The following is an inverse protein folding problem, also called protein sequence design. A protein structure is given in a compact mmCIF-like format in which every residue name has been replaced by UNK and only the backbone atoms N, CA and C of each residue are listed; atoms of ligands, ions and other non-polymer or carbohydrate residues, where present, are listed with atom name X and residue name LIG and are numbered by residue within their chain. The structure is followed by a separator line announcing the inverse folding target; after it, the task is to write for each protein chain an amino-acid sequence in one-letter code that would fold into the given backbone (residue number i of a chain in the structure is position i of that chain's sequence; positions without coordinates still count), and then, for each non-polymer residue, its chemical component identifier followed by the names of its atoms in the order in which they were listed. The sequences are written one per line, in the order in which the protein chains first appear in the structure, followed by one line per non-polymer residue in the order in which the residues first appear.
data_IF_731803921368
#
_entry.id   IF_731803921368
#
_cell.length_a   1.000
_cell.length_b   1.000
_cell.length_c   1.000
_cell.angle_alpha   90.00
_cell.angle_beta   90.00
_cell.angle_gamma   90.00
#
_symmetry.space_group_name_H-M   'P 1'
#
loop_
_entity.id
_entity.type
_entity.pdbx_description
1 polymer ?
#
# COMPACT_ATOMS: atom_id res chain seq x y z
N UNK A 1 -11.89 1.33 -0.96
CA UNK A 1 -12.82 2.61 -0.61
C UNK A 1 -14.39 2.12 -2.30
N UNK A 2 -15.25 2.57 -1.57
CA UNK A 2 -16.51 2.45 -2.78
C UNK A 2 -17.20 3.69 -2.71
N UNK A 3 -17.64 4.08 -4.13
CA UNK A 3 -18.17 5.16 -4.35
C UNK A 3 -19.13 4.82 -5.44
N UNK A 4 -20.58 4.94 -4.82
CA UNK A 4 -21.48 3.85 -5.99
C UNK A 4 -21.29 2.59 -5.91
N UNK A 5 -21.34 2.33 -7.06
CA UNK A 5 -20.45 1.05 -8.14
C UNK A 5 -18.92 1.16 -8.42
N UNK A 6 -18.03 1.85 -8.27
CA UNK A 6 -16.68 2.40 -7.99
C UNK A 6 -16.11 1.52 -7.18
N UNK A 7 -15.01 0.94 -7.17
CA UNK A 7 -13.94 0.55 -6.24
C UNK A 7 -13.17 1.08 -6.31
N UNK A 8 -12.05 2.07 -5.51
CA UNK A 8 -11.33 2.55 -5.41
C UNK A 8 -9.89 1.78 -4.60
N UNK A 9 -8.86 1.80 -5.24
CA UNK A 9 -8.02 0.91 -4.99
C UNK A 9 -6.60 1.87 -4.37
N UNK A 10 -6.13 1.83 -3.36
CA UNK A 10 -5.22 2.61 -2.73
C UNK A 10 -3.87 1.25 -2.86
N UNK A 11 -2.61 2.12 -3.58
CA UNK A 11 -1.36 1.15 -3.20
C UNK A 11 -0.19 2.27 -3.74
N UNK A 12 0.90 1.46 -3.56
CA UNK A 12 2.27 2.40 -3.48
C UNK A 12 2.34 3.09 -5.06
N UNK A 13 2.83 4.08 -5.29
CA UNK A 13 3.03 4.76 -6.60
C UNK A 13 4.00 4.33 -7.35
N UNK A 14 4.80 3.87 -6.65
CA UNK A 14 6.10 3.40 -7.96
C UNK A 14 5.39 1.15 -8.25
N UNK A 15 4.36 1.19 -7.82
CA UNK A 15 3.81 -0.06 -8.41
C UNK A 15 2.48 0.21 -9.71
N UNK A 16 2.26 1.35 -9.95
CA UNK A 16 1.53 1.68 -11.43
C UNK A 16 2.06 3.08 -11.88
N UNK A 17 3.28 3.75 -11.49
CA UNK A 17 3.28 5.09 -11.97
C UNK A 17 4.64 4.45 -12.82
N UNK A 18 4.78 3.72 -13.84
CA UNK A 18 5.70 3.37 -15.23
C UNK A 18 4.64 3.23 -16.32
N UNK A 19 6.04 3.03 -17.36
CA UNK A 19 5.33 3.18 -18.60
C UNK A 19 4.48 1.46 -19.37
N UNK A 20 4.67 0.33 -18.00
CA UNK A 20 3.18 -0.30 -18.70
C UNK A 20 2.37 -0.21 -17.72
N UNK A 21 1.31 -0.64 -18.25
CA UNK A 21 -0.41 -0.92 -17.51
C UNK A 21 0.11 -2.17 -16.43
N UNK A 22 -0.87 -1.47 -15.62
CA UNK A 22 -1.30 -2.07 -14.41
C UNK A 22 -2.82 -3.03 -14.22
N UNK A 23 -2.48 -3.90 -13.71
CA UNK A 23 -3.42 -5.23 -13.84
C UNK A 23 -4.01 -5.37 -12.35
N UNK A 24 -5.36 -6.23 -12.42
CA UNK A 24 -5.41 -7.09 -10.99
C UNK A 24 -6.34 -8.44 -11.68
N UNK A 25 -5.94 -8.86 -11.45
CA UNK A 25 -6.65 -10.63 -11.21
C UNK A 25 -7.85 -10.62 -10.79
N UNK A 26 -8.68 -10.92 -11.57
CA UNK A 26 -10.20 -11.03 -10.92
C UNK A 26 -10.78 -12.50 -11.14
N UNK A 27 -10.40 -13.40 -10.29
CA UNK A 27 -10.74 -14.91 -10.88
C UNK A 27 -9.55 -14.96 -11.68
N UNK A 28 -9.71 -15.51 -12.79
CA UNK A 28 -9.49 -15.95 -14.57
C UNK A 28 -9.30 -14.90 -15.05
N UNK A 29 -9.84 -13.30 -14.71
CA UNK A 29 -10.01 -12.23 -15.45
C UNK A 29 -8.55 -11.34 -15.80
N UNK A 30 -7.76 -10.60 -16.33
CA UNK A 30 -7.19 -9.87 -16.25
C UNK A 30 -7.92 -8.41 -15.97
N UNK A 31 -8.02 -7.48 -15.53
CA UNK A 31 -8.73 -5.78 -15.28
C UNK A 31 -7.29 -5.32 -15.47
N UNK A 32 -7.54 -4.42 -16.56
CA UNK A 32 -6.39 -3.08 -16.49
C UNK A 32 -7.05 -2.08 -15.07
N UNK A 33 -6.25 -1.36 -14.78
CA UNK A 33 -5.83 -0.69 -14.03
C UNK A 33 -5.77 0.88 -14.22
N UNK A 34 -6.49 1.89 -14.02
CA UNK A 34 -6.45 2.92 -14.48
C UNK A 34 -5.83 4.19 -12.87
N UNK A 35 -4.71 4.52 -13.00
CA UNK A 35 -4.41 5.44 -12.28
C UNK A 35 -5.17 7.30 -12.29
N UNK A 36 -6.12 7.13 -11.11
CA UNK A 36 -7.16 8.33 -10.68
C UNK A 36 -6.01 9.75 -10.28
N UNK A 37 -5.34 9.09 -9.39
CA UNK A 37 -4.23 10.06 -8.32
C UNK A 37 -2.96 9.57 -7.81
N UNK A 38 -1.70 9.77 -7.86
CA UNK A 38 -0.45 9.80 -8.26
C UNK A 38 0.36 10.88 -6.93
N UNK A 39 0.48 10.33 -5.91
CA UNK A 39 1.20 10.92 -5.28
C UNK A 39 2.58 10.89 -5.07
N UNK A 40 3.81 10.93 -5.90
CA UNK A 40 4.75 10.55 -5.88
C UNK A 40 6.19 10.99 -4.30
N UNK A 41 5.26 11.92 -3.62
CA UNK A 41 6.16 12.62 -3.16
C UNK A 41 6.03 11.65 -1.59
N UNK A 42 4.74 10.96 -1.67
CA UNK A 42 4.37 9.78 -0.68
C UNK A 42 4.48 8.73 -0.70
N UNK A 43 4.91 8.24 -2.27
CA UNK A 43 4.88 7.21 -2.77
C UNK A 43 2.99 6.72 -2.92
N UNK A 44 2.33 7.21 -2.77
CA UNK A 44 0.95 6.51 -2.79
C UNK A 44 0.51 7.13 -4.29
N UNK A 45 -0.93 5.76 -5.16
CA UNK A 45 -0.89 6.09 -5.86
C UNK A 45 -3.10 5.26 -5.61
N UNK A 46 -4.20 6.22 -6.22
CA UNK A 46 -5.02 5.82 -6.20
C UNK A 46 -5.62 5.40 -7.70
N UNK A 47 -6.04 3.66 -7.75
CA UNK A 47 -6.58 3.43 -8.88
C UNK A 47 -7.44 2.61 -9.06
N UNK A 48 -8.26 2.91 -10.08
CA UNK A 48 -9.78 2.14 -10.51
C UNK A 48 -9.94 0.77 -11.53
N UNK A 49 -10.28 -0.06 -11.43
CA UNK A 49 -10.49 -1.17 -12.65
C UNK A 49 -11.49 -0.39 -13.64
N UNK A 50 -10.61 -0.79 -14.78
CA UNK A 50 -11.29 -0.49 -15.94
C UNK A 50 -13.12 -0.99 -16.42
N UNK A 51 -13.52 -2.03 -15.40
CA UNK A 51 -14.63 -2.58 -15.28
C UNK A 51 -14.81 -2.83 -13.75
N UNK A 52 -16.08 -3.52 -13.43
CA UNK A 52 -16.76 -3.95 -12.40
C UNK A 52 -15.64 -5.42 -11.83
N UNK A 53 -15.17 -5.36 -10.69
CA UNK A 53 -14.46 -6.73 -10.26
C UNK A 53 -15.61 -7.56 -9.31
N UNK A 54 -15.98 -8.99 -10.30
CA UNK A 54 -17.08 -9.88 -9.93
C UNK A 54 -16.20 -10.45 -8.81
N UNK A 55 -15.47 -11.18 -8.81
CA UNK A 55 -14.64 -12.50 -8.05
C UNK A 55 -14.09 -11.79 -6.50
N UNK A 56 -13.26 -10.21 -7.14
CA UNK A 56 -12.73 -10.11 -5.62
C UNK A 56 -14.13 -9.50 -4.79
N UNK A 57 -14.36 -10.03 -3.94
CA UNK A 57 -15.49 -9.17 -2.72
C UNK A 57 -14.52 -8.39 -1.89
N UNK A 58 -13.77 -7.72 -1.98
CA UNK A 58 -13.01 -6.54 -1.56
C UNK A 58 -14.04 -5.80 -0.54
N UNK A 59 -14.09 -5.87 0.67
CA UNK A 59 -13.92 -5.19 1.49
C UNK A 59 -13.75 -4.04 1.73
N UNK A 60 -14.47 -2.65 2.25
CA UNK A 60 -13.47 -1.48 2.90
C UNK A 60 -13.24 -1.28 3.90
N UNK A 61 -12.09 -1.47 3.85
CA UNK A 61 -11.26 -1.20 5.25
C UNK A 61 -11.64 -0.39 5.78
N UNK A 62 -11.67 -0.14 7.46
CA UNK A 62 -11.34 0.67 8.41
C UNK A 62 -10.01 1.82 8.45
N UNK A 63 -9.82 3.06 8.31
CA UNK A 63 -8.79 3.15 8.65
C UNK A 63 -8.24 3.68 9.99
N UNK A 64 -7.14 3.15 10.77
CA UNK A 64 -7.23 3.27 11.58
C UNK A 64 -6.65 5.00 12.21
N UNK A 65 -7.07 6.00 12.57
CA UNK A 65 -6.71 7.71 12.78
C UNK A 65 -5.73 7.51 13.81
N UNK A 66 -5.16 6.52 15.07
CA UNK A 66 -4.92 6.71 16.15
C UNK A 66 -3.36 7.44 15.79
N UNK A 67 -2.50 8.39 16.20
CA UNK A 67 -1.47 9.40 16.65
C UNK A 67 -0.30 8.18 17.22
N UNK A 68 -1.27 7.36 17.98
CA UNK A 68 0.31 6.53 18.39
C UNK A 68 0.31 5.27 18.39
N UNK A 69 0.37 5.05 17.62
CA UNK A 69 1.12 3.27 17.02
C UNK A 69 2.22 2.90 17.34
N UNK A 70 3.36 3.32 18.05
CA UNK A 70 5.02 3.28 17.94
C UNK A 70 4.20 2.17 19.22
N UNK A 71 5.38 0.94 19.07
CA UNK A 71 5.31 -0.38 19.51
C UNK A 71 3.96 -1.15 19.79
N UNK A 72 2.62 -0.44 19.03
CA UNK A 72 1.37 -1.66 18.28
C UNK A 72 2.19 -2.45 17.25
N UNK A 73 1.61 -3.76 17.51
CA UNK A 73 1.71 -4.60 16.74
C UNK A 73 0.89 -4.31 15.73
N UNK A 74 1.11 -4.38 14.23
CA UNK A 74 0.92 -4.93 13.59
C UNK A 74 1.06 -5.99 12.45
N UNK A 75 0.32 -5.61 10.95
CA UNK A 75 0.44 -6.94 10.00
C UNK A 75 0.20 -6.56 8.96
N UNK A 76 0.89 -7.41 7.31
CA UNK A 76 0.25 -7.00 6.10
C UNK A 76 0.80 -8.31 5.64
N UNK A 77 -0.41 -8.63 4.56
CA UNK A 77 -0.54 -9.77 3.75
C UNK A 77 -0.17 -9.22 2.11
N UNK A 78 0.67 -9.71 1.26
CA UNK A 78 1.18 -9.80 0.21
C UNK A 78 2.11 -10.87 -0.31
N UNK A 79 2.26 -10.84 -1.46
CA UNK A 79 2.73 -11.47 -2.39
C UNK A 79 4.26 -11.42 -2.86
N UNK A 80 5.41 -11.62 -1.76
CA UNK A 80 6.71 -11.11 -2.08
C UNK A 80 7.04 -12.35 -2.77
N UNK A 81 7.75 -12.35 -3.99
CA UNK A 81 8.61 -12.74 -4.78
C UNK A 81 7.83 -13.92 -5.37
N UNK A 82 8.23 -15.32 -5.04
CA UNK A 82 7.36 -16.48 -5.51
C UNK A 82 6.96 -17.47 -4.27
N UNK A 83 6.61 -16.10 -2.82
CA UNK A 83 6.48 -17.36 -1.82
C UNK A 83 4.82 -17.35 -1.42
N UNK A 84 4.65 -16.71 -2.33
CA UNK A 84 2.85 -16.63 -2.70
C UNK A 84 2.21 -15.94 -1.79
N UNK A 85 0.75 -16.23 -1.56
CA UNK A 85 0.29 -14.93 -0.33
C UNK A 85 0.45 -15.15 0.73
N UNK A 86 1.13 -14.99 1.79
CA UNK A 86 1.69 -14.82 2.69
C UNK A 86 1.44 -13.63 3.75
N UNK A 87 1.69 -14.08 5.05
CA UNK A 87 1.25 -12.99 6.33
C UNK A 87 2.40 -12.29 7.05
N UNK A 88 3.06 -11.26 6.85
CA UNK A 88 4.13 -11.05 8.21
C UNK A 88 3.52 -9.96 8.97
N UNK A 89 4.20 -10.19 10.19
CA UNK A 89 3.74 -9.56 11.70
C UNK A 89 5.11 -8.68 12.06
N UNK A 90 4.56 -7.57 12.62
CA UNK A 90 5.95 -6.92 13.15
C UNK A 90 4.94 -5.34 14.19
N UNK A 91 6.33 -4.49 14.43
CA UNK A 91 5.29 -3.35 14.69
C UNK A 91 6.20 -2.28 14.39
N UNK A 92 5.49 -1.01 14.85
CA UNK A 92 5.54 0.27 14.64
C UNK A 92 7.03 0.96 15.38
N UNK A 93 8.18 0.59 14.77
CA UNK A 93 9.40 1.20 15.40
C UNK A 93 9.33 3.19 15.60
N UNK A 94 8.74 3.59 14.60
CA UNK A 94 9.43 5.09 14.56
C UNK A 94 8.24 5.80 14.07
N UNK A 95 7.76 6.57 14.35
CA UNK A 95 6.48 7.74 13.74
C UNK A 95 7.76 8.65 12.75
N UNK A 96 6.89 9.17 11.54
CA UNK A 96 7.90 9.94 11.09
C UNK A 96 6.78 10.84 10.48
N UNK A 97 6.93 11.93 9.98
CA UNK A 97 6.04 13.36 9.43
C UNK A 97 4.70 12.40 7.85
N UNK A 98 5.64 11.49 7.25
CA UNK A 98 4.71 11.13 5.70
C UNK A 98 4.65 9.14 6.40
N UNK A 99 5.32 8.52 7.26
CA UNK A 99 5.46 7.24 6.55
C UNK A 99 5.41 6.83 8.71
N UNK A 100 5.60 5.59 8.56
CA UNK A 100 5.83 4.85 9.68
C UNK A 100 6.56 4.06 9.59
N UNK A 101 8.30 3.46 10.06
CA UNK A 101 9.36 2.60 10.30
C UNK A 101 8.76 1.59 10.79
N UNK A 102 7.75 0.40 10.14
CA UNK A 102 7.89 -0.90 10.95
C UNK A 102 8.95 -1.90 11.08
N UNK A 103 9.67 -2.29 12.63
CA UNK A 103 10.40 -3.34 12.33
C UNK A 103 9.28 -4.65 11.53
N UNK A 104 9.67 -5.44 10.42
CA UNK A 104 9.10 -6.56 9.83
C UNK A 104 9.98 -6.93 8.55
N UNK A 105 9.44 -8.04 8.28
CA UNK A 105 10.45 -8.80 7.18
C UNK A 105 9.61 -8.17 5.82
N UNK A 106 10.39 -8.09 4.85
CA UNK A 106 9.67 -7.61 3.54
C UNK A 106 10.49 -8.15 2.52
N UNK A 107 9.90 -8.40 1.12
CA UNK A 107 10.72 -9.04 -0.12
C UNK A 107 10.30 -7.63 -1.06
N UNK A 108 10.53 -7.88 -2.06
CA UNK A 108 10.27 -7.31 -3.37
C UNK A 108 8.91 -7.76 -3.34
N UNK A 109 8.02 -7.13 -4.15
CA UNK A 109 6.71 -7.87 -4.25
C UNK A 109 5.61 -7.45 -3.40
N UNK A 110 5.93 -6.90 -2.16
CA UNK A 110 4.98 -6.76 -0.86
C UNK A 110 4.88 -5.10 -1.10
N UNK A 111 4.76 -4.48 -2.25
CA UNK A 111 4.73 -3.10 -2.04
C UNK A 111 3.36 -3.13 -2.70
N UNK A 112 2.74 -1.84 -1.98
CA UNK A 112 1.30 -1.62 -2.24
C UNK A 112 0.27 -2.58 -1.34
N UNK A 113 0.84 -3.11 -0.88
CA UNK A 113 0.35 -4.48 0.68
C UNK A 113 -0.34 -3.09 1.78
N UNK A 114 -1.33 -3.73 2.35
CA UNK A 114 -2.20 -2.73 3.11
C UNK A 114 -1.48 -3.48 4.32
N UNK A 115 -0.80 -1.99 5.41
CA UNK A 115 -0.66 -2.80 6.73
C UNK A 115 -1.72 -2.06 7.81
N UNK A 116 -1.85 -3.10 8.83
CA UNK A 116 -3.48 -3.06 9.11
C UNK A 116 -3.43 -3.42 10.90
N UNK A 117 -3.45 -2.68 11.67
CA UNK A 117 -3.70 -2.92 12.98
C UNK A 117 -4.19 -4.62 13.69
N UNK A 118 -4.26 -4.72 14.89
CA UNK A 118 -4.72 -6.05 15.55
C UNK A 118 -6.36 -5.84 15.13
N UNK A 119 -6.92 -4.83 15.10
CA UNK A 119 -8.23 -4.90 14.91
C UNK A 119 -8.72 -4.87 13.55
N UNK A 120 -7.71 -5.20 12.69
CA UNK A 120 -7.92 -5.43 11.03
C UNK A 120 -8.38 -3.63 10.35
N UNK A 121 -7.83 -2.44 11.04
CA UNK A 121 -7.90 -1.33 10.38
C UNK A 121 -6.50 -0.59 9.58
N UNK A 122 -6.66 -0.37 8.72
CA UNK A 122 -5.61 -0.23 7.73
C UNK A 122 -5.16 1.17 8.00
N UNK A 123 -3.72 0.82 8.69
CA UNK A 123 -2.75 2.07 9.26
C UNK A 123 -1.78 2.86 8.03
N UNK A 124 -1.20 2.07 6.82
CA UNK A 124 -0.80 2.72 5.66
C UNK A 124 -0.53 1.55 4.78
N UNK A 125 -0.01 1.44 3.37
CA UNK A 125 0.36 1.02 2.45
C UNK A 125 1.97 1.07 2.26
N UNK A 126 2.41 -0.41 2.02
CA UNK A 126 3.83 -0.59 2.66
C UNK A 126 4.68 0.02 0.88
N UNK A 127 5.38 0.94 1.21
CA UNK A 127 6.44 1.39 -0.05
C UNK A 127 7.75 0.53 -0.09
N UNK A 128 8.69 0.83 0.75
CA UNK A 128 10.41 0.18 0.63
C UNK A 128 10.72 -0.19 1.64
N UNK A 129 11.96 -0.79 1.82
CA UNK A 129 12.34 -1.42 2.81
C UNK A 129 14.13 -0.58 2.96
N UNK A 130 14.23 0.21 3.89
CA UNK A 130 15.60 0.34 4.42
C UNK A 130 16.55 -0.22 4.67
N UNK A 131 17.67 -0.53 3.85
CA UNK A 131 18.51 -1.66 4.00
C UNK A 131 20.24 -0.52 4.38
N UNK A 132 20.40 -1.59 5.53
CA UNK A 132 21.81 -1.02 6.01
C UNK A 132 22.86 -2.37 5.33
N UNK A 133 23.93 -1.14 5.40
CA UNK A 133 25.15 -2.36 5.45
C UNK A 133 26.04 -2.62 6.32
N UNK A 134 26.12 -3.80 6.99
CA UNK A 134 26.35 -4.17 8.16
C UNK A 134 28.18 -4.06 7.69
N UNK A 135 29.00 -3.30 8.78
CA UNK A 135 30.72 -3.46 8.26
C UNK A 135 31.29 -4.15 9.11
N UNK A 136 30.67 -4.96 9.84
CA UNK A 136 30.93 -6.00 11.11
C UNK A 136 32.16 -6.98 10.56
N UNK A 137 31.72 -7.36 9.39
CA UNK A 137 32.68 -8.29 8.49
C UNK A 137 33.57 -7.61 7.30
N UNK A 138 34.15 -8.57 7.22
CA UNK A 138 35.18 -8.73 5.98
C UNK A 138 34.50 -8.44 4.78
N UNK A 139 33.44 -9.15 4.60
CA UNK A 139 32.10 -8.44 3.63
C UNK A 139 31.16 -8.36 4.33
N UNK A 140 30.61 -6.91 3.60
CA UNK A 140 29.58 -6.01 3.53
C UNK A 140 28.16 -6.49 3.33
N UNK A 141 27.14 -7.44 4.55
CA UNK A 141 25.79 -7.62 4.49
C UNK A 141 24.95 -6.42 4.25
N UNK A 142 23.86 -7.17 3.46
CA UNK A 142 22.86 -5.83 3.59
C UNK A 142 21.69 -6.44 4.37
N UNK A 143 21.62 -5.99 5.81
CA UNK A 143 20.74 -6.01 6.62
C UNK A 143 19.75 -5.54 6.56
N UNK A 144 18.30 -5.79 6.06
CA UNK A 144 17.11 -4.98 6.36
C UNK A 144 17.04 -4.46 8.11
N UNK A 145 16.75 -3.15 7.63
CA UNK A 145 16.41 -2.29 8.79
C UNK A 145 14.87 -2.15 9.53
N UNK A 146 14.36 -1.56 8.59
CA UNK A 146 12.87 -0.86 8.74
C UNK A 146 11.99 -1.21 7.24
N UNK A 147 10.84 -1.51 7.82
CA UNK A 147 10.14 -1.17 6.25
C UNK A 147 9.24 -0.11 6.11
N UNK A 148 8.94 0.50 5.36
CA UNK A 148 8.69 1.71 5.21
C UNK A 148 7.27 1.78 4.85
N UNK A 149 6.39 2.41 5.79
CA UNK A 149 4.67 2.34 5.83
C UNK A 149 3.86 3.47 5.63
N UNK A 150 3.48 3.95 4.45
CA UNK A 150 3.15 5.16 4.23
C UNK A 150 1.84 5.58 4.81
N UNK A 151 1.54 6.78 5.44
CA UNK A 151 0.31 6.88 6.21
C UNK A 151 -0.71 7.45 5.12
N UNK A 152 -1.96 6.98 5.55
CA UNK A 152 -3.30 7.18 4.92
C UNK A 152 -4.50 7.76 5.51
N UNK A 153 -3.99 8.31 6.68
CA UNK A 153 -5.43 8.84 7.75
C UNK A 153 -5.88 10.02 6.77
N UNK A 154 -4.83 10.62 5.59
CA UNK A 154 -5.62 12.01 4.71
C UNK A 154 -5.97 11.45 3.77
N UNK A 155 -6.19 10.11 3.33
CA UNK A 155 -6.86 9.48 2.10
C UNK A 155 -8.27 9.25 2.73
N UNK A 156 -9.31 10.16 3.35
CA UNK A 156 -10.78 9.77 3.70
C UNK A 156 -11.46 9.78 2.55
N UNK A 157 -12.34 9.38 2.78
CA UNK A 157 -13.48 9.23 2.20
C UNK A 157 -14.32 11.01 1.34
N UNK A 158 -13.84 11.97 1.75
CA UNK A 158 -13.54 13.02 1.22
C UNK A 158 -12.64 13.56 -0.01
N UNK A 159 -11.67 13.14 0.85
CA UNK A 159 -10.85 13.19 -0.30
C UNK A 159 -10.73 12.45 -1.78
N UNK A 160 -10.78 10.87 -1.33
CA UNK A 160 -11.14 10.34 -2.68
C UNK A 160 -12.31 10.52 -3.89
N UNK A 161 -13.63 11.07 -2.67
CA UNK A 161 -14.17 11.98 -3.81
C UNK A 161 -13.84 13.39 -4.69
N UNK A 162 -13.06 14.17 -3.69
CA UNK A 162 -12.20 15.20 -4.71
C UNK A 162 -11.83 14.61 -5.78
N UNK A 163 -10.75 13.82 -5.73
CA UNK A 163 -9.87 12.85 -6.86
C UNK A 163 -10.72 12.63 -7.66
N UNK A 164 -11.60 11.70 -7.32
CA UNK A 164 -12.37 11.49 -8.19
C UNK A 164 -14.05 12.25 -9.34
N UNK A 165 -13.78 13.15 -8.62
CA UNK A 165 -14.47 14.77 -9.26
C UNK A 165 -13.75 15.50 -10.72
N UNK A 166 -12.14 15.28 -10.02
CA UNK A 166 -11.61 16.27 -10.94
C UNK A 166 -10.93 15.40 -12.05
N UNK A 167 -10.69 13.82 -11.75
CA UNK A 167 -10.85 12.56 -12.70
C UNK A 167 -11.65 12.50 -13.72
N UNK A 168 -12.76 13.09 -13.57
CA UNK A 168 -14.01 13.05 -14.69
C UNK A 168 -13.98 14.24 -15.20
N UNK A 169 -13.47 15.24 -14.65
CA UNK A 169 -13.56 16.62 -15.34
C UNK A 169 -12.41 17.18 -16.08
N UNK A 170 -11.12 16.02 -16.61
CA UNK A 170 -10.00 15.83 -17.15
C UNK A 170 -10.05 14.69 -17.64
N UNK A 171 -10.78 14.09 -18.73
CA UNK A 171 -10.34 12.81 -19.19
C UNK A 171 -8.89 12.96 -20.23
N UNK A 172 -8.32 12.44 -19.77
CA UNK A 172 -6.63 12.06 -20.75
C UNK A 172 -7.11 10.79 -21.87
#
# INVERSE_FOLDING_TARGET
FKSGKYKFILTAAHVVDHPYESYIVDGEEIVKLVAIHIDVSRDLAIVIPTRELTEIKAKSLRINRSRDLIGKTTYYAGFPQDLGKSLFKGFIAKDTKYSFLMQSFALPGSSGSVVFDFWGRAIGVLSAVSVGVSSVNPFPELVETAVHVMKIQDYDHSFIKEVFKNAKSDPV
#
